data_IF_009757822367
#
_entry.id   IF_009757822367
#
_cell.length_a   1.000
_cell.length_b   1.000
_cell.length_c   1.000
_cell.angle_alpha   90.00
_cell.angle_beta   90.00
_cell.angle_gamma   90.00
#
_symmetry.space_group_name_H-M   'P 1'
#
loop_
_entity.id
_entity.type
_entity.pdbx_description
1 polymer ?
#
# COMPACT_ATOMS: atom_id res chain seq x y z
N UNK A 1 23.82 52.28 -35.52
CA UNK A 1 22.54 51.67 -35.07
C UNK A 1 23.15 52.22 -33.37
N UNK A 2 21.74 52.69 -33.26
CA UNK A 2 21.65 53.12 -32.05
C UNK A 2 21.23 52.40 -30.89
N UNK A 3 21.67 52.61 -30.00
CA UNK A 3 22.42 51.89 -28.56
C UNK A 3 20.54 51.30 -28.12
N UNK A 4 20.17 52.30 -27.78
CA UNK A 4 18.66 51.69 -27.71
C UNK A 4 17.65 50.37 -28.41
N UNK A 5 18.27 50.50 -29.64
CA UNK A 5 17.87 49.23 -30.96
C UNK A 5 18.07 47.95 -30.51
N UNK A 6 19.67 48.07 -30.08
CA UNK A 6 20.71 46.99 -29.85
C UNK A 6 20.07 46.33 -28.88
N UNK A 7 19.92 47.23 -27.21
CA UNK A 7 19.71 46.84 -25.80
C UNK A 7 18.18 46.13 -25.99
N UNK A 8 17.17 46.85 -26.73
CA UNK A 8 15.87 45.62 -26.82
C UNK A 8 15.66 44.93 -27.53
N UNK A 9 16.85 44.64 -28.94
CA UNK A 9 16.93 43.26 -29.38
C UNK A 9 17.47 42.34 -28.20
N UNK A 10 18.50 42.57 -27.72
CA UNK A 10 19.24 41.53 -26.49
C UNK A 10 18.22 41.70 -25.33
N UNK A 11 17.56 42.43 -24.85
CA UNK A 11 15.80 42.41 -23.87
C UNK A 11 14.93 40.68 -24.65
N UNK A 12 14.78 41.16 -26.22
CA UNK A 12 13.69 40.21 -26.85
C UNK A 12 14.72 38.50 -26.67
N UNK A 13 15.96 38.76 -27.44
CA UNK A 13 16.44 37.56 -26.66
C UNK A 13 16.31 36.69 -25.91
N UNK A 14 16.88 37.58 -24.76
CA UNK A 14 16.67 37.24 -23.57
C UNK A 14 15.76 36.62 -23.03
N UNK A 15 14.79 37.15 -23.63
CA UNK A 15 12.94 36.77 -22.81
C UNK A 15 12.43 35.60 -23.56
N UNK A 16 12.79 35.23 -25.44
CA UNK A 16 12.78 34.12 -25.67
C UNK A 16 13.13 33.22 -25.37
N UNK A 17 14.86 33.37 -25.28
CA UNK A 17 15.58 32.19 -24.22
C UNK A 17 15.01 31.56 -23.23
N UNK A 18 14.75 32.80 -22.34
CA UNK A 18 14.23 32.47 -21.03
C UNK A 18 12.91 31.57 -21.09
N UNK A 19 12.09 32.05 -21.72
CA UNK A 19 10.75 31.01 -22.32
C UNK A 19 10.82 30.08 -22.78
N UNK A 20 11.72 29.25 -23.38
CA UNK A 20 11.92 28.21 -24.18
C UNK A 20 12.91 27.41 -22.95
N UNK A 21 13.81 28.08 -22.06
CA UNK A 21 14.80 27.49 -20.59
C UNK A 21 13.37 26.97 -19.62
N UNK A 22 12.15 27.75 -19.64
CA UNK A 22 11.05 27.50 -18.85
C UNK A 22 10.51 26.28 -18.76
N UNK A 23 9.82 26.45 -19.93
CA UNK A 23 9.22 25.33 -20.88
C UNK A 23 9.88 23.49 -20.71
N UNK A 24 11.07 24.20 -21.01
CA UNK A 24 12.45 23.26 -20.99
C UNK A 24 12.14 22.68 -19.32
N UNK A 25 12.50 23.08 -18.63
CA UNK A 25 12.29 22.87 -17.02
C UNK A 25 11.27 22.12 -16.57
N UNK A 26 10.15 22.70 -17.26
CA UNK A 26 8.89 22.40 -16.85
C UNK A 26 8.44 20.65 -17.13
N UNK A 27 8.57 20.51 -18.62
CA UNK A 27 8.73 19.22 -19.24
C UNK A 27 9.70 18.05 -18.59
N UNK A 28 10.76 18.32 -17.88
CA UNK A 28 12.00 17.59 -17.55
C UNK A 28 11.25 17.27 -15.42
N UNK A 29 10.55 18.79 -15.07
CA UNK A 29 9.79 17.88 -13.91
C UNK A 29 8.49 17.38 -13.96
N UNK A 30 7.57 17.54 -15.34
CA UNK A 30 6.90 16.46 -15.25
C UNK A 30 7.34 14.97 -15.51
N UNK A 31 8.52 14.81 -16.36
CA UNK A 31 8.99 13.62 -16.67
C UNK A 31 9.07 12.81 -15.08
N UNK A 32 10.07 13.91 -14.34
CA UNK A 32 10.81 13.67 -12.98
C UNK A 32 9.14 13.33 -11.81
N UNK A 33 8.05 13.78 -11.88
CA UNK A 33 7.22 13.02 -11.25
C UNK A 33 6.42 11.83 -11.73
N UNK A 34 6.30 12.20 -13.14
CA UNK A 34 5.97 10.61 -13.63
C UNK A 34 6.84 9.43 -13.38
N UNK A 35 7.97 9.71 -13.78
CA UNK A 35 9.39 9.03 -12.94
C UNK A 35 8.72 8.08 -11.43
N UNK A 36 8.96 9.28 -10.54
CA UNK A 36 8.69 9.16 -9.44
C UNK A 36 7.62 8.70 -8.70
N UNK A 37 6.41 8.95 -9.43
CA UNK A 37 5.49 7.89 -9.16
C UNK A 37 5.14 6.37 -9.60
N UNK A 38 5.81 6.18 -10.94
CA UNK A 38 6.04 4.78 -11.13
C UNK A 38 7.01 4.04 -10.37
N UNK A 39 8.13 4.74 -9.85
CA UNK A 39 8.35 4.02 -8.39
C UNK A 39 8.10 3.90 -7.24
N UNK A 40 7.48 4.57 -6.74
CA UNK A 40 6.73 4.55 -5.71
C UNK A 40 5.53 3.69 -5.72
N UNK A 41 4.61 3.18 -6.84
CA UNK A 41 3.82 2.40 -7.07
C UNK A 41 4.64 1.00 -7.06
N UNK A 42 5.91 0.80 -7.84
CA UNK A 42 6.40 -0.20 -7.70
C UNK A 42 6.62 -1.10 -6.20
N UNK A 43 7.39 0.30 -5.31
CA UNK A 43 7.51 0.20 -4.05
C UNK A 43 6.41 -0.45 -3.06
N UNK A 44 5.38 0.62 -3.23
CA UNK A 44 4.13 -0.20 -2.62
C UNK A 44 3.13 -1.40 -2.72
N UNK A 45 3.71 -2.46 -3.92
CA UNK A 45 3.46 -2.84 -4.70
C UNK A 45 4.25 -4.44 -4.31
N UNK A 46 5.45 -4.17 -3.61
CA UNK A 46 6.41 -4.74 -3.01
C UNK A 46 6.49 -5.15 -1.56
N UNK A 47 6.26 -4.23 -1.11
CA UNK A 47 5.38 -4.09 0.27
C UNK A 47 4.47 -5.14 0.27
N UNK A 48 3.54 -5.13 -0.26
CA UNK A 48 2.35 -6.28 -0.29
C UNK A 48 2.56 -7.50 -0.41
N UNK A 49 3.77 -7.78 -1.75
CA UNK A 49 3.81 -9.15 -1.69
C UNK A 49 5.48 -9.65 -0.83
N UNK A 50 6.04 -8.93 0.02
CA UNK A 50 6.37 -9.33 1.06
C UNK A 50 5.84 -9.96 2.41
N UNK A 51 4.63 -8.89 2.44
CA UNK A 51 4.39 -9.38 3.90
C UNK A 51 3.13 -11.00 3.31
N UNK A 52 3.30 -11.21 2.42
CA UNK A 52 2.20 -12.22 1.49
C UNK A 52 3.18 -13.11 1.38
N UNK A 53 4.64 -13.10 1.47
CA UNK A 53 5.25 -14.21 1.59
C UNK A 53 5.52 -14.33 2.38
N UNK A 54 5.93 -13.85 3.89
CA UNK A 54 6.06 -13.73 5.37
C UNK A 54 4.86 -14.61 5.51
N UNK A 55 3.35 -14.37 5.49
CA UNK A 55 2.25 -14.63 6.05
C UNK A 55 2.37 -16.63 5.17
N UNK A 56 2.56 -16.93 4.09
CA UNK A 56 3.37 -18.26 3.91
C UNK A 56 4.13 -18.83 4.08
N UNK A 57 5.42 -17.78 4.49
CA UNK A 57 6.37 -18.46 5.15
C UNK A 57 6.07 -19.24 6.81
N UNK A 58 5.36 -18.05 7.33
CA UNK A 58 5.14 -18.83 8.52
C UNK A 58 3.80 -20.44 8.76
N UNK A 59 2.78 -20.29 7.67
CA UNK A 59 1.92 -21.43 7.47
C UNK A 59 2.87 -22.47 7.22
N UNK A 60 4.09 -22.73 6.10
CA UNK A 60 4.88 -23.58 5.54
C UNK A 60 6.02 -24.08 6.92
N UNK A 61 5.64 -22.92 7.96
CA UNK A 61 7.09 -23.57 9.00
C UNK A 61 6.12 -23.92 10.32
N UNK A 62 4.66 -23.94 10.01
CA UNK A 62 3.63 -24.11 11.23
C UNK A 62 2.52 -25.10 10.58
N UNK A 63 2.59 -26.43 9.12
CA UNK A 63 1.42 -27.20 9.02
C UNK A 63 0.66 -27.42 9.55
N UNK A 64 0.93 -28.03 11.11
CA UNK A 64 -0.01 -28.82 12.21
C UNK A 64 -1.11 -27.28 13.02
N UNK A 65 0.11 -26.29 12.98
CA UNK A 65 -0.97 -25.34 14.06
C UNK A 65 -1.99 -24.42 12.60
N UNK A 66 -1.60 -24.64 11.40
CA UNK A 66 -2.43 -23.98 10.19
C UNK A 66 -4.19 -25.49 9.97
N UNK A 67 -3.57 -26.62 10.78
CA UNK A 67 -4.45 -28.20 9.93
C UNK A 67 -5.52 -27.77 11.30
N UNK A 68 -5.25 -27.43 12.63
CA UNK A 68 -5.83 -27.29 13.34
C UNK A 68 -6.70 -26.28 13.52
N UNK A 69 -6.06 -25.16 13.16
CA UNK A 69 -6.98 -23.55 12.84
C UNK A 69 -8.04 -23.93 11.42
N UNK A 70 -7.99 -24.43 11.00
CA UNK A 70 -8.47 -25.02 9.88
C UNK A 70 -9.92 -26.10 10.29
N UNK A 71 -9.31 -27.19 10.91
CA UNK A 71 -10.41 -28.38 11.61
C UNK A 71 -11.45 -27.21 12.49
N UNK A 72 -10.53 -26.32 13.33
CA UNK A 72 -11.31 -25.82 14.54
C UNK A 72 -11.13 -27.22 15.88
N UNK A 73 -9.83 -27.52 15.67
CA UNK A 73 -9.11 -27.93 17.01
C UNK A 73 -8.75 -27.09 17.86
N UNK A 74 -8.56 -27.81 19.44
CA UNK A 74 -7.80 -26.60 20.41
C UNK A 74 -6.45 -26.61 20.07
N UNK A 75 -6.04 -25.14 20.05
CA UNK A 75 -4.80 -25.22 20.45
C UNK A 75 -4.56 -25.28 21.57
N UNK A 76 -3.25 -25.31 21.65
CA UNK A 76 -2.31 -25.13 23.09
C UNK A 76 -1.94 -23.18 23.09
N UNK A 77 -1.16 -23.36 24.59
CA UNK A 77 -1.36 -21.71 24.30
C UNK A 77 -0.08 -21.13 23.05
N UNK A 78 1.29 -21.98 23.00
CA UNK A 78 1.96 -21.49 22.18
C UNK A 78 1.22 -21.86 20.36
N UNK A 79 1.08 -22.74 20.42
CA UNK A 79 -0.46 -22.54 19.06
C UNK A 79 -1.02 -21.44 18.69
N UNK A 80 -1.72 -21.05 19.90
CA UNK A 80 -2.35 -19.83 19.89
C UNK A 80 -1.19 -18.31 19.61
N UNK A 81 -0.32 -18.20 20.23
CA UNK A 81 0.35 -17.30 19.86
C UNK A 81 0.80 -17.16 18.32
N UNK A 82 1.14 -18.79 17.87
CA UNK A 82 1.56 -19.13 16.42
C UNK A 82 0.63 -18.36 15.10
N UNK A 83 -0.43 -19.45 15.79
CA UNK A 83 -2.03 -18.83 15.05
C UNK A 83 -2.50 -16.88 14.99
N UNK A 84 -2.40 -16.36 15.99
CA UNK A 84 -2.20 -14.90 15.93
C UNK A 84 -1.27 -14.59 14.96
N UNK A 85 -0.38 -14.69 14.82
CA UNK A 85 0.72 -13.81 14.21
C UNK A 85 0.55 -14.79 12.63
N UNK A 86 -0.06 -16.00 12.56
CA UNK A 86 -0.26 -16.12 11.27
C UNK A 86 -1.26 -15.17 10.26
N UNK A 87 -2.28 -15.05 11.02
CA UNK A 87 -3.82 -13.95 10.85
C UNK A 87 -2.96 -12.85 10.62
N UNK A 88 -2.26 -12.16 11.58
CA UNK A 88 -2.29 -11.02 11.67
C UNK A 88 -1.23 -10.41 10.33
N UNK A 89 -0.12 -11.50 10.10
CA UNK A 89 0.36 -11.23 8.87
C UNK A 89 -0.12 -11.22 7.47
N UNK A 90 -1.73 -11.79 7.50
CA UNK A 90 -2.46 -12.23 6.32
C UNK A 90 -3.59 -10.92 6.11
N UNK A 91 -3.56 -10.26 7.68
CA UNK A 91 -4.72 -9.25 7.43
C UNK A 91 -3.77 -7.84 7.65
N UNK A 92 -1.93 -7.64 7.81
CA UNK A 92 -1.29 -6.57 7.20
C UNK A 92 -1.05 -6.93 5.93
N UNK A 93 -1.11 -8.00 5.09
CA UNK A 93 -0.94 -7.94 4.07
C UNK A 93 -2.23 -7.38 3.16
N UNK A 94 -3.56 -7.69 3.61
CA UNK A 94 -4.60 -7.23 2.96
C UNK A 94 -4.59 -5.75 3.30
N UNK A 95 -3.97 -5.38 4.40
CA UNK A 95 -3.95 -4.19 5.21
C UNK A 95 -3.78 -3.06 3.61
N UNK A 96 -2.17 -3.88 3.55
CA UNK A 96 -1.06 -2.97 2.90
C UNK A 96 -1.64 -2.69 1.29
N UNK A 97 -1.99 -3.72 0.85
CA UNK A 97 -2.90 -3.70 -0.54
C UNK A 97 -4.05 -3.27 -0.59
N UNK A 98 -4.99 -3.07 0.24
CA UNK A 98 -5.86 -1.83 0.48
C UNK A 98 -5.30 -0.73 0.48
N UNK A 99 -4.87 -0.08 0.73
CA UNK A 99 -4.58 1.58 0.48
C UNK A 99 -3.24 1.62 -0.59
N UNK A 100 -2.84 0.59 -1.15
CA UNK A 100 -2.20 0.78 -2.32
C UNK A 100 -3.47 0.79 -3.72
N UNK A 101 -4.95 0.26 -3.31
CA UNK A 101 -5.74 0.42 -4.04
C UNK A 101 -6.66 1.05 -4.01
N UNK A 102 -7.35 1.09 -2.95
CA UNK A 102 -8.16 2.63 -2.45
C UNK A 102 -8.23 3.68 -3.27
N UNK A 103 -7.51 4.29 -3.87
CA UNK A 103 -7.50 5.22 -5.17
C UNK A 103 -7.77 5.08 -6.43
N UNK A 104 -6.69 3.91 -6.88
CA UNK A 104 -6.68 3.27 -7.88
C UNK A 104 -7.59 2.57 -8.89
N UNK A 105 -8.36 1.22 -7.67
CA UNK A 105 -8.80 0.34 -7.76
C UNK A 105 -9.91 0.28 -6.89
N UNK A 106 -11.12 1.15 -6.58
CA UNK A 106 -12.18 1.14 -5.80
C UNK A 106 -12.64 -0.58 -5.38
N UNK A 107 -12.67 -1.08 -6.59
CA UNK A 107 -13.78 -2.46 -6.99
C UNK A 107 -12.22 -3.55 -6.49
N UNK A 108 -11.25 -3.46 -6.56
CA UNK A 108 -10.53 -4.06 -5.63
C UNK A 108 -10.20 -4.10 -4.42
N UNK A 109 -10.28 -2.62 -3.81
CA UNK A 109 -10.19 -2.10 -2.33
C UNK A 109 -11.36 -3.21 -2.06
N UNK A 110 -12.51 -2.74 -2.20
CA UNK A 110 -13.68 -3.94 -1.72
C UNK A 110 -13.23 -4.76 -1.89
N UNK A 111 -12.90 -5.63 -3.04
CA UNK A 111 -12.70 -7.30 -2.96
C UNK A 111 -11.48 -7.67 -1.68
N UNK A 112 -10.54 -6.72 -1.26
CA UNK A 112 -9.66 -7.10 -0.16
C UNK A 112 -10.23 -7.33 1.14
N UNK A 113 -11.18 -5.98 1.47
CA UNK A 113 -12.10 -5.55 2.68
C UNK A 113 -12.79 -7.60 2.77
N UNK A 114 -13.17 -7.73 1.89
CA UNK A 114 -14.15 -9.18 1.49
C UNK A 114 -13.06 -10.39 2.26
N UNK A 115 -11.90 -10.28 1.66
CA UNK A 115 -10.55 -11.40 2.06
C UNK A 115 -10.49 -11.14 3.18
N UNK A 116 -9.81 -9.93 4.07
CA UNK A 116 -9.87 -9.81 5.12
C UNK A 116 -10.75 -10.35 6.22
N UNK A 117 -12.42 -10.30 5.43
CA UNK A 117 -13.76 -10.31 6.63
C UNK A 117 -13.39 -12.05 6.45
N UNK A 118 -13.12 -13.26 5.51
CA UNK A 118 -13.25 -14.50 4.97
C UNK A 118 -12.03 -14.95 5.92
N UNK A 119 -10.99 -14.53 6.22
CA UNK A 119 -9.83 -14.71 7.01
C UNK A 119 -10.28 -15.10 8.50
N UNK A 120 -10.73 -14.00 9.13
CA UNK A 120 -11.07 -13.82 10.08
C UNK A 120 -12.54 -14.60 10.57
N UNK A 121 -13.75 -14.68 9.66
CA UNK A 121 -14.04 -15.81 9.97
C UNK A 121 -14.03 -17.39 9.43
N UNK A 122 -13.41 -17.58 9.04
CA UNK A 122 -12.65 -19.26 8.45
C UNK A 122 -11.63 -19.64 10.03
N UNK A 123 -10.78 -18.45 10.54
CA UNK A 123 -10.22 -18.20 11.69
C UNK A 123 -10.80 -18.68 13.16
N UNK A 124 -11.88 -17.99 13.52
CA UNK A 124 -13.05 -17.80 14.55
C UNK A 124 -12.54 -16.20 15.35
N UNK A 125 -11.56 -15.48 14.74
CA UNK A 125 -11.17 -14.68 15.61
C UNK A 125 -11.78 -13.74 15.84
N UNK A 126 -11.77 -12.50 16.68
CA UNK A 126 -12.74 -11.60 17.42
C UNK A 126 -12.42 -10.62 16.63
N UNK A 127 -13.22 -9.64 15.90
CA UNK A 127 -13.25 -8.42 14.92
C UNK A 127 -12.42 -7.51 15.82
N UNK A 128 -12.90 -7.39 17.05
CA UNK A 128 -12.61 -6.52 17.83
C UNK A 128 -11.07 -5.97 18.28
N UNK A 129 -10.54 -7.40 18.52
CA UNK A 129 -9.28 -7.37 18.76
C UNK A 129 -8.32 -7.04 17.49
N UNK A 130 -8.84 -7.35 16.32
CA UNK A 130 -8.12 -7.43 15.55
C UNK A 130 -8.08 -6.37 14.71
N UNK A 131 -9.31 -5.70 14.99
CA UNK A 131 -9.26 -3.89 14.61
C UNK A 131 -8.47 -3.09 15.38
N UNK A 132 -8.69 -3.26 16.49
CA UNK A 132 -7.40 -2.40 17.43
C UNK A 132 -6.10 -2.51 17.23
N UNK A 133 -5.54 -3.67 16.80
CA UNK A 133 -4.10 -4.05 16.27
C UNK A 133 -4.08 -3.54 15.04
N UNK A 134 -5.21 -3.64 13.94
CA UNK A 134 -4.63 -2.80 12.41
C UNK A 134 -4.68 -0.94 12.78
N UNK A 135 -5.62 -1.09 14.09
CA UNK A 135 -5.75 0.91 14.13
C UNK A 135 -4.06 1.57 14.64
N UNK A 136 -3.18 0.49 15.49
CA UNK A 136 -2.25 0.69 16.01
C UNK A 136 -1.29 0.63 14.55
N UNK A 137 -1.45 -0.53 13.66
CA UNK A 137 -0.61 -0.54 12.92
C UNK A 137 -0.33 0.67 11.53
N UNK A 138 -1.53 1.12 12.25
CA UNK A 138 -1.53 2.56 11.14
C UNK A 138 -2.46 2.03 9.65
N UNK A 139 -3.21 1.05 9.96
CA UNK A 139 -4.22 0.28 8.72
C UNK A 139 -5.74 1.19 9.78
N UNK A 140 -5.94 1.94 10.22
CA UNK A 140 -7.38 2.39 10.76
C UNK A 140 -8.47 2.10 9.62
N UNK A 141 -8.27 2.86 8.78
CA UNK A 141 -9.39 3.18 7.41
C UNK A 141 -9.65 1.45 7.29
N UNK A 142 -8.65 0.83 6.22
CA UNK A 142 -8.94 -0.63 6.51
C UNK A 142 -9.50 -1.14 7.83
N UNK A 143 -9.61 -1.16 8.97
CA UNK A 143 -9.78 -1.40 9.83
C UNK A 143 -11.22 -1.21 10.11
N UNK A 144 -11.85 0.21 9.79
CA UNK A 144 -12.83 0.55 9.79
C UNK A 144 -13.95 -0.14 8.62
N UNK A 145 -13.46 -0.48 7.98
CA UNK A 145 -13.95 -1.34 7.02
C UNK A 145 -14.66 -2.54 7.41
N UNK A 146 -13.33 -2.90 7.81
CA UNK A 146 -13.53 -4.78 8.26
C UNK A 146 -14.65 -4.17 9.80
N UNK A 147 -14.82 -2.99 10.46
CA UNK A 147 -15.28 -3.24 11.70
C UNK A 147 -17.24 -2.93 11.00
N UNK A 148 -17.30 -2.38 9.85
CA UNK A 148 -18.50 -2.19 9.11
C UNK A 148 -19.42 -3.08 8.35
N UNK A 149 -19.79 -4.04 9.58
CA UNK A 149 -20.83 -4.66 8.76
C UNK A 149 -22.55 -4.34 9.18
#
# INVERSE_FOLDING_TARGET
MDHQTFAQLLGNYGEFFGSIAVVATLAYLARQVQQSSQLSRMQLNTGGLESFSRFRQMQNENPEVVVKMESGAQLSETENIIARNIVLEALLACGTTYDNSKIADPTRAASIVSTGLRLLERFNWPLDEVVAVLEVGGFGEFAERLGRK
#
